data_IF_910673295831
#
_entry.id   IF_910673295831
#
_cell.length_a   1.000
_cell.length_b   1.000
_cell.length_c   1.000
_cell.angle_alpha   90.00
_cell.angle_beta   90.00
_cell.angle_gamma   90.00
#
_symmetry.space_group_name_H-M   'P 1'
#
loop_
_entity.id
_entity.type
_entity.pdbx_description
1 polymer ?
#
# COMPACT_ATOMS: atom_id res chain seq x y z
N UNK A 1 -13.52 -20.57 15.56
CA UNK A 1 -12.39 -18.77 15.64
C UNK A 1 -11.10 -19.14 15.92
N UNK A 2 -10.32 -18.18 15.27
CA UNK A 2 -8.74 -17.90 15.36
C UNK A 2 -8.87 -17.76 16.96
N UNK A 3 -7.57 -18.66 17.64
CA UNK A 3 -7.50 -18.32 18.79
C UNK A 3 -6.76 -17.18 19.20
N UNK A 4 -5.94 -17.00 18.36
CA UNK A 4 -5.11 -15.63 18.79
C UNK A 4 -5.48 -14.13 18.31
N UNK A 5 -6.99 -13.99 18.19
CA UNK A 5 -8.30 -12.95 18.29
C UNK A 5 -8.50 -12.56 19.06
N UNK A 6 -8.42 -11.68 19.71
CA UNK A 6 -9.12 -10.62 20.45
C UNK A 6 -10.64 -10.26 20.15
N UNK A 7 -11.51 -10.29 21.59
CA UNK A 7 -12.98 -10.23 21.31
C UNK A 7 -13.50 -9.35 20.54
N UNK A 8 -12.51 -8.05 20.87
CA UNK A 8 -12.45 -6.81 19.96
C UNK A 8 -12.70 -6.79 18.65
N UNK A 9 -12.08 -7.74 17.66
CA UNK A 9 -11.28 -7.92 16.24
C UNK A 9 -12.74 -8.60 15.73
N UNK A 10 -13.89 -9.33 16.14
CA UNK A 10 -14.75 -9.77 16.53
C UNK A 10 -16.25 -8.81 15.80
N UNK A 11 -15.97 -7.91 16.68
CA UNK A 11 -16.79 -6.67 16.75
C UNK A 11 -16.63 -5.33 15.50
N UNK A 12 -15.24 -5.18 14.67
CA UNK A 12 -15.41 -4.83 14.14
C UNK A 12 -16.13 -4.96 12.83
N UNK A 13 -15.98 -3.48 12.19
CA UNK A 13 -16.28 -3.02 10.61
C UNK A 13 -15.18 -3.49 9.97
N UNK A 14 -15.05 -3.99 9.11
CA UNK A 14 -13.97 -4.19 8.28
C UNK A 14 -13.95 -2.81 7.18
N UNK A 15 -12.90 -1.70 7.26
CA UNK A 15 -12.37 -1.05 6.17
C UNK A 15 -12.30 -1.79 4.88
N UNK A 16 -13.49 -1.00 3.90
CA UNK A 16 -14.05 -1.37 2.69
C UNK A 16 -13.04 -0.44 1.89
N UNK A 17 -11.80 -0.45 0.64
CA UNK A 17 -11.89 0.43 -0.15
C UNK A 17 -12.49 0.62 -1.50
N UNK A 18 -12.48 1.76 -2.09
CA UNK A 18 -12.91 1.96 -3.02
C UNK A 18 -12.65 0.99 -4.30
N UNK A 19 -13.53 0.73 -5.51
CA UNK A 19 -12.93 0.64 -6.56
C UNK A 19 -11.34 0.63 -7.47
N UNK A 20 -10.33 0.02 -7.48
CA UNK A 20 -9.93 0.44 -8.32
C UNK A 20 -9.48 -1.05 -9.72
N UNK A 21 -10.17 -0.16 -10.85
CA UNK A 21 -9.59 -0.91 -11.68
C UNK A 21 -8.28 -1.75 -12.22
N UNK A 22 -8.49 -2.24 -12.94
CA UNK A 22 -7.15 -3.35 -13.60
C UNK A 22 -6.51 -3.16 -14.66
N UNK A 23 -7.08 -2.37 -15.29
CA UNK A 23 -7.09 -2.10 -17.17
C UNK A 23 -5.82 -1.63 -17.43
N UNK A 24 -4.80 -2.10 -18.47
CA UNK A 24 -4.07 -1.50 -19.09
C UNK A 24 -4.40 0.08 -19.49
N UNK A 25 -3.22 0.39 -19.21
CA UNK A 25 -2.98 2.06 -19.35
C UNK A 25 -4.02 3.37 -18.63
N UNK A 26 -4.66 2.74 -17.38
CA UNK A 26 -5.05 3.43 -16.85
C UNK A 26 -4.72 4.61 -16.00
N UNK A 27 -5.17 6.02 -16.29
CA UNK A 27 -4.92 7.23 -15.89
C UNK A 27 -5.11 7.11 -14.54
N UNK A 28 -4.67 6.91 -12.98
CA UNK A 28 -4.82 6.93 -11.96
C UNK A 28 -4.91 7.96 -10.64
N UNK A 29 -6.43 8.25 -10.52
CA UNK A 29 -6.84 9.67 -9.86
C UNK A 29 -7.52 9.13 -8.32
N UNK A 30 -7.36 7.52 -8.16
CA UNK A 30 -8.74 7.63 -6.95
C UNK A 30 -8.21 7.51 -5.90
N UNK A 31 -7.03 7.72 -5.87
CA UNK A 31 -5.90 7.24 -4.34
C UNK A 31 -5.22 8.39 -3.76
N UNK A 32 -5.19 9.53 -4.08
CA UNK A 32 -4.35 11.03 -3.51
C UNK A 32 -2.93 10.83 -4.17
N UNK A 33 -3.04 9.45 -5.09
CA UNK A 33 -1.25 9.76 -5.17
C UNK A 33 -0.25 10.82 -5.61
N UNK A 34 0.66 10.92 -5.40
CA UNK A 34 1.63 11.77 -6.00
C UNK A 34 2.44 11.53 -7.11
N UNK A 35 1.61 12.41 -8.37
CA UNK A 35 2.03 12.11 -9.74
C UNK A 35 3.44 12.29 -10.18
N UNK A 36 4.21 12.50 -9.62
CA UNK A 36 5.59 12.36 -9.23
C UNK A 36 6.00 10.98 -8.72
N UNK A 37 7.17 10.46 -8.80
CA UNK A 37 7.85 9.35 -8.76
C UNK A 37 8.64 10.12 -7.26
N UNK A 38 9.66 9.10 -6.57
CA UNK A 38 10.08 9.71 -5.29
C UNK A 38 11.47 10.42 -5.12
N UNK A 39 11.85 11.05 -4.69
CA UNK A 39 13.27 12.03 -4.63
C UNK A 39 14.63 10.97 -5.58
N UNK A 40 15.09 11.19 -6.28
CA UNK A 40 16.33 10.36 -6.33
C UNK A 40 17.52 9.86 -5.34
N UNK A 41 17.31 11.01 -4.42
CA UNK A 41 18.06 10.42 -3.18
C UNK A 41 17.52 9.14 -2.49
N UNK A 42 16.10 9.62 -2.25
CA UNK A 42 15.88 8.11 -1.79
C UNK A 42 15.90 6.65 -2.30
N UNK A 43 15.58 6.96 -3.96
CA UNK A 43 16.08 5.71 -4.44
C UNK A 43 17.56 4.94 -4.35
N UNK A 44 18.25 6.39 -4.72
CA UNK A 44 19.91 5.76 -4.00
C UNK A 44 20.07 4.78 -3.07
N UNK A 45 19.35 5.56 -1.21
CA UNK A 45 19.45 5.03 -0.05
C UNK A 45 19.03 3.11 -0.28
N UNK A 46 17.88 3.21 -0.84
CA UNK A 46 16.79 2.20 -0.85
C UNK A 46 17.67 1.30 -1.63
N UNK A 47 18.09 1.68 -3.06
CA UNK A 47 19.11 0.55 -3.59
C UNK A 47 20.46 0.02 -2.97
N UNK A 48 21.05 0.73 -1.75
CA UNK A 48 22.23 0.84 -1.05
C UNK A 48 22.09 -0.37 -0.03
N UNK A 49 21.07 -0.48 1.04
CA UNK A 49 20.33 -0.96 1.54
C UNK A 49 19.71 -2.39 1.48
N UNK A 50 19.02 -2.52 -0.07
CA UNK A 50 18.15 -3.72 -0.56
C UNK A 50 19.83 -4.78 -1.22
N UNK A 51 20.57 -4.14 -1.60
CA UNK A 51 21.76 -4.86 -1.71
C UNK A 51 23.03 -4.85 -1.04
N UNK A 52 22.93 -4.59 0.20
CA UNK A 52 23.24 -4.80 1.53
C UNK A 52 22.99 -6.10 2.48
N UNK A 53 24.34 -7.40 1.44
CA UNK A 53 23.93 -8.71 2.21
C UNK A 53 25.01 -9.25 2.72
#
# INVERSE_FOLDING_TARGET
MNNYWSSLVHTLEPYVPGEQPKTANLIKLNTNENPYGPSPKVLDALKAEATNN
#
